data_IF_272643973149
#
_entry.id   IF_272643973149
#
_cell.length_a   1.000
_cell.length_b   1.000
_cell.length_c   1.000
_cell.angle_alpha   90.00
_cell.angle_beta   90.00
_cell.angle_gamma   90.00
#
_symmetry.space_group_name_H-M   'P 1'
#
loop_
_entity.id
_entity.type
_entity.pdbx_description
1 polymer ?
#
# COMPACT_ATOMS: atom_id res chain seq x y z
N UNK A 1 58.72 -8.29 30.33
CA UNK A 1 57.91 -7.15 30.12
C UNK A 1 56.81 -7.10 28.79
N UNK A 2 56.00 -6.90 28.87
CA UNK A 2 54.72 -6.62 29.46
C UNK A 2 54.37 -5.45 29.02
N UNK A 3 53.28 -5.19 28.82
CA UNK A 3 52.06 -3.88 28.60
C UNK A 3 51.30 -4.46 27.05
N UNK A 4 49.90 -4.63 26.73
CA UNK A 4 49.52 -4.52 25.39
C UNK A 4 48.57 -4.71 25.63
N UNK A 5 47.33 -4.81 26.59
CA UNK A 5 46.08 -5.47 26.86
C UNK A 5 45.30 -5.23 28.36
N UNK A 6 44.98 -3.85 28.19
CA UNK A 6 44.18 -3.03 29.20
C UNK A 6 43.27 -2.15 28.76
N UNK A 7 42.93 -1.78 27.19
CA UNK A 7 41.79 -0.80 27.35
C UNK A 7 40.42 -1.28 27.24
N UNK A 8 40.05 -2.73 26.99
CA UNK A 8 38.43 -3.22 26.51
C UNK A 8 38.24 -3.25 28.35
N UNK A 9 38.56 -4.10 29.00
CA UNK A 9 38.11 -4.57 30.21
C UNK A 9 37.53 -2.81 31.42
N UNK A 10 38.39 -1.64 30.88
CA UNK A 10 37.99 -0.61 31.74
C UNK A 10 36.39 -0.04 31.39
N UNK A 11 36.79 -0.62 29.58
CA UNK A 11 35.57 0.46 29.41
C UNK A 11 34.03 -0.43 29.54
N UNK A 12 33.97 -1.84 29.92
CA UNK A 12 33.20 -2.88 29.85
C UNK A 12 32.73 -2.34 31.47
N UNK A 13 33.89 -1.96 32.72
CA UNK A 13 33.21 -1.86 33.90
C UNK A 13 32.26 -0.29 33.93
N UNK A 14 33.00 0.37 32.84
CA UNK A 14 32.12 2.33 33.17
C UNK A 14 31.45 1.51 32.02
N UNK A 15 30.44 1.00 31.63
CA UNK A 15 29.76 0.79 30.95
C UNK A 15 28.38 0.01 31.93
N UNK A 16 28.64 -0.39 32.37
CA UNK A 16 27.75 -1.33 33.90
C UNK A 16 27.83 -0.61 34.99
N UNK A 17 28.60 0.61 35.14
CA UNK A 17 27.95 1.12 36.06
C UNK A 17 27.42 2.67 35.78
N UNK A 18 27.35 3.20 34.42
CA UNK A 18 26.47 4.53 33.98
C UNK A 18 25.95 4.37 33.25
N UNK A 19 26.05 2.94 32.35
CA UNK A 19 24.72 2.78 31.84
C UNK A 19 23.13 3.20 31.57
N UNK A 20 22.99 2.97 33.22
CA UNK A 20 21.93 3.64 33.73
C UNK A 20 21.76 5.04 33.65
N UNK A 21 22.71 5.84 34.23
CA UNK A 21 22.85 7.30 33.81
C UNK A 21 22.31 7.47 32.63
N UNK A 22 23.02 6.97 31.44
CA UNK A 22 22.89 6.98 30.48
C UNK A 22 21.75 7.15 29.47
N UNK A 23 20.94 5.74 30.25
CA UNK A 23 19.63 5.62 29.68
C UNK A 23 18.75 6.67 30.74
N UNK A 24 19.02 7.04 31.99
CA UNK A 24 18.11 7.96 32.34
C UNK A 24 17.87 9.36 31.63
N UNK A 25 19.40 9.56 31.43
CA UNK A 25 19.30 11.06 30.82
C UNK A 25 18.63 11.00 29.04
N UNK A 26 18.97 10.03 28.18
CA UNK A 26 18.12 9.83 26.91
C UNK A 26 16.41 9.49 27.48
N UNK A 27 16.43 8.95 28.57
CA UNK A 27 14.59 8.98 28.53
C UNK A 27 14.33 10.02 29.30
N UNK A 28 14.69 10.57 29.91
CA UNK A 28 14.17 11.99 30.21
C UNK A 28 14.54 13.30 28.97
N UNK A 29 15.29 13.18 28.31
CA UNK A 29 15.38 13.96 26.96
C UNK A 29 14.06 13.13 25.99
N UNK A 30 13.77 12.57 25.99
CA UNK A 30 12.76 11.73 24.83
C UNK A 30 11.10 11.94 25.66
N UNK A 31 11.14 12.02 27.12
CA UNK A 31 9.89 12.73 27.62
C UNK A 31 9.47 13.96 27.35
N UNK A 32 10.65 15.11 27.69
CA UNK A 32 10.69 16.43 27.22
C UNK A 32 10.38 16.83 25.83
N UNK A 33 11.14 15.96 24.90
CA UNK A 33 10.97 15.99 23.77
C UNK A 33 8.85 15.71 23.07
N UNK A 34 9.01 14.74 23.69
CA UNK A 34 7.64 14.62 23.49
C UNK A 34 6.47 15.30 24.09
N UNK A 35 6.31 16.66 25.10
CA UNK A 35 6.25 17.19 25.44
C UNK A 35 6.02 18.24 24.84
N UNK A 36 7.10 18.79 23.93
CA UNK A 36 6.97 19.81 23.58
C UNK A 36 5.92 20.56 22.42
N UNK A 37 4.83 19.19 21.75
CA UNK A 37 3.57 19.77 20.93
C UNK A 37 2.15 20.33 22.40
N UNK A 38 2.40 20.00 23.92
CA UNK A 38 0.78 20.13 24.23
C UNK A 38 1.56 21.25 24.61
N UNK A 39 2.41 22.84 25.03
CA UNK A 39 2.07 23.56 25.73
C UNK A 39 2.61 25.03 24.42
N UNK A 40 2.92 24.71 23.33
CA UNK A 40 2.95 25.44 21.93
C UNK A 40 1.53 25.86 21.41
N UNK A 41 0.38 26.35 21.97
CA UNK A 41 -1.10 26.09 21.40
C UNK A 41 -0.97 26.66 20.00
N UNK A 42 0.40 25.78 18.77
CA UNK A 42 -0.49 25.42 17.75
C UNK A 42 -1.39 23.79 17.52
N UNK A 43 -2.79 24.40 17.84
CA UNK A 43 -3.79 23.39 17.93
C UNK A 43 -4.41 23.00 15.91
N UNK A 44 -3.86 22.00 16.07
CA UNK A 44 -4.19 21.31 14.88
C UNK A 44 -5.27 21.25 14.61
N UNK A 45 -5.79 22.88 13.74
CA UNK A 45 -6.86 22.90 13.07
C UNK A 45 -7.65 21.90 12.37
N UNK A 46 -7.49 21.15 12.62
CA UNK A 46 -8.78 19.85 11.33
C UNK A 46 -10.38 20.63 11.86
N UNK A 47 -10.07 21.01 10.10
CA UNK A 47 -11.68 21.93 9.79
C UNK A 47 -12.30 20.52 9.80
N UNK A 48 -13.40 20.99 11.28
CA UNK A 48 -14.50 19.50 10.31
C UNK A 48 -15.46 20.72 9.29
N UNK A 49 -15.82 20.47 8.47
CA UNK A 49 -16.38 20.78 7.26
C UNK A 49 -17.60 20.49 7.32
N UNK A 50 -18.42 21.53 7.90
CA UNK A 50 -19.79 20.94 8.13
C UNK A 50 -20.58 20.44 6.67
N UNK A 51 -21.03 19.56 6.45
CA UNK A 51 -21.81 19.34 5.37
C UNK A 51 -23.01 20.00 5.26
N UNK A 52 -23.94 20.87 5.68
CA UNK A 52 -24.65 21.92 6.01
C UNK A 52 -24.74 23.18 5.56
N UNK A 53 -23.80 23.85 4.56
CA UNK A 53 -24.16 25.53 4.20
C UNK A 53 -24.68 25.66 2.85
N UNK A 54 -25.64 25.72 2.44
CA UNK A 54 -26.26 26.32 1.00
C UNK A 54 -25.47 27.50 0.62
N UNK A 55 -25.07 27.68 -0.53
CA UNK A 55 -24.35 28.86 -1.22
C UNK A 55 -24.73 30.25 -1.29
N UNK A 56 -24.45 30.67 -0.56
CA UNK A 56 -24.80 32.24 -0.22
C UNK A 56 -24.22 33.35 -1.28
N UNK A 57 -24.87 33.79 -2.04
CA UNK A 57 -24.59 34.67 -3.17
C UNK A 57 -24.78 36.06 -2.69
N UNK A 58 -22.98 36.41 -2.53
CA UNK A 58 -22.45 38.10 -2.58
C UNK A 58 -21.47 37.83 -3.87
N UNK A 59 -22.24 39.68 -4.27
CA UNK A 59 -21.04 40.34 -4.90
C UNK A 59 -19.84 40.93 -4.77
N UNK A 60 -18.83 40.98 -6.07
CA UNK A 60 -17.92 42.09 -5.75
C UNK A 60 -17.71 43.25 -5.59
N UNK A 61 -17.56 44.21 -4.50
CA UNK A 61 -17.02 45.66 -4.55
C UNK A 61 -16.26 45.98 -5.48
N UNK A 62 -16.42 46.77 -6.54
CA UNK A 62 -15.27 47.03 -7.53
C UNK A 62 -13.98 48.06 -6.83
N UNK A 63 -12.65 48.26 -7.67
CA UNK A 63 -11.79 48.66 -7.39
C UNK A 63 -10.57 48.43 -7.74
N UNK A 64 -10.66 49.42 -9.09
CA UNK A 64 -9.97 49.36 -10.45
C UNK A 64 -8.72 50.25 -10.29
N UNK A 65 -7.66 49.38 -10.94
CA UNK A 65 -6.09 50.23 -11.13
C UNK A 65 -5.87 49.72 -12.48
N UNK A 66 -5.59 49.95 -13.86
CA UNK A 66 -5.18 50.15 -15.43
C UNK A 66 -3.97 48.94 -15.58
N UNK A 67 -4.15 48.21 -16.64
CA UNK A 67 -3.07 47.24 -17.35
C UNK A 67 -1.40 48.15 -17.82
N UNK A 68 -0.68 47.43 -18.57
CA UNK A 68 -0.53 47.46 -19.79
C UNK A 68 0.04 45.54 -20.06
N UNK A 69 -0.37 45.39 -21.22
CA UNK A 69 0.07 43.80 -21.80
C UNK A 69 1.20 44.35 -22.70
N UNK A 70 2.13 42.90 -23.12
CA UNK A 70 2.47 41.84 -24.18
C UNK A 70 2.58 40.72 -23.92
N UNK A 71 2.09 39.43 -24.86
CA UNK A 71 2.41 39.80 -25.87
C UNK A 71 1.66 38.15 -26.34
N UNK A 72 0.66 38.05 -27.49
CA UNK A 72 0.57 36.71 -27.71
C UNK A 72 1.27 35.49 -28.36
N UNK A 73 1.26 34.39 -27.85
CA UNK A 73 2.64 33.52 -28.75
C UNK A 73 1.43 31.89 -28.57
N UNK A 74 0.64 31.79 -29.68
CA UNK A 74 -0.11 30.32 -29.37
C UNK A 74 1.01 29.54 -30.43
N UNK A 75 0.94 28.03 -29.88
CA UNK A 75 0.65 26.77 -30.49
C UNK A 75 2.71 26.41 -31.06
N UNK A 76 2.58 25.06 -31.44
CA UNK A 76 2.71 23.89 -30.89
C UNK A 76 3.71 23.16 -30.63
N UNK A 77 3.29 22.01 -30.39
CA UNK A 77 2.55 20.43 -31.28
C UNK A 77 2.46 19.80 -29.82
N UNK A 78 1.80 18.65 -30.33
CA UNK A 78 1.28 17.08 -30.35
C UNK A 78 1.09 16.20 -29.20
N UNK A 79 -0.08 15.55 -29.16
CA UNK A 79 -0.30 14.79 -28.56
C UNK A 79 0.45 13.61 -29.17
N UNK A 80 1.46 12.99 -28.63
CA UNK A 80 1.97 11.43 -29.00
C UNK A 80 0.85 10.49 -28.17
N UNK A 81 0.03 9.63 -28.53
CA UNK A 81 -0.64 8.19 -27.97
C UNK A 81 0.48 7.19 -27.97
N UNK A 82 0.73 6.57 -26.72
CA UNK A 82 1.26 5.51 -26.64
C UNK A 82 0.79 4.30 -27.50
N UNK A 83 1.20 3.99 -28.40
CA UNK A 83 0.55 2.61 -29.11
C UNK A 83 0.48 1.52 -28.15
N UNK A 84 -0.48 0.65 -28.11
CA UNK A 84 -0.76 -0.30 -27.63
C UNK A 84 0.54 -1.90 -28.50
N UNK A 85 1.07 -2.01 -27.44
CA UNK A 85 2.27 -3.39 -27.96
C UNK A 85 1.28 -4.49 -27.86
N UNK A 86 0.68 -5.36 -28.00
CA UNK A 86 0.58 -6.42 -27.69
C UNK A 86 1.41 -7.20 -27.04
N UNK A 87 0.83 -7.89 -26.05
CA UNK A 87 1.75 -8.81 -24.97
C UNK A 87 1.79 -10.50 -25.98
N UNK A 88 2.84 -11.21 -26.26
CA UNK A 88 2.70 -12.52 -26.67
C UNK A 88 2.54 -13.28 -25.38
N UNK A 89 1.30 -13.79 -25.57
CA UNK A 89 0.67 -15.28 -25.50
C UNK A 89 1.97 -16.53 -25.70
N UNK A 90 2.16 -17.30 -24.70
CA UNK A 90 2.92 -18.14 -25.48
C UNK A 90 1.87 -19.48 -25.74
N UNK A 91 2.19 -19.89 -27.24
CA UNK A 91 1.40 -21.26 -27.77
C UNK A 91 1.95 -22.48 -26.72
N UNK A 92 1.17 -23.32 -26.52
CA UNK A 92 2.36 -24.80 -27.06
C UNK A 92 1.30 -25.33 -27.86
N UNK A 93 2.38 -25.40 -29.13
CA UNK A 93 2.18 -26.24 -30.49
C UNK A 93 1.90 -27.39 -29.72
N UNK A 94 1.13 -27.92 -30.34
CA UNK A 94 0.91 -29.14 -30.73
C UNK A 94 0.70 -29.84 -32.47
N UNK A 95 1.16 -30.42 -32.71
CA UNK A 95 0.88 -30.86 -34.53
C UNK A 95 0.08 -31.89 -34.31
N UNK A 96 -0.70 -31.86 -34.58
CA UNK A 96 -1.43 -33.28 -36.16
C UNK A 96 -2.98 -32.93 -36.50
N UNK A 97 -3.02 -33.17 -37.76
CA UNK A 97 -3.84 -32.86 -38.81
C UNK A 97 -3.48 -34.11 -39.52
N UNK A 98 -4.44 -34.93 -40.20
CA UNK A 98 -5.97 -34.57 -40.56
C UNK A 98 -7.26 -35.64 -40.20
N UNK A 99 -8.10 -34.83 -40.62
CA UNK A 99 -9.84 -35.81 -41.20
C UNK A 99 -10.59 -34.70 -41.38
N UNK A 100 -10.93 -34.52 -42.90
CA UNK A 100 -12.03 -33.31 -43.47
C UNK A 100 -13.15 -34.51 -43.51
N UNK A 101 -14.18 -34.18 -42.65
CA UNK A 101 -15.67 -34.51 -43.21
C UNK A 101 -16.37 -33.07 -43.15
N UNK A 102 -17.27 -33.30 -44.40
CA UNK A 102 -17.80 -32.25 -44.39
C UNK A 102 -19.64 -32.33 -43.90
N UNK A 103 -20.09 -31.46 -43.27
CA UNK A 103 -21.34 -31.66 -42.35
C UNK A 103 -21.86 -29.95 -42.61
N UNK A 104 -22.65 -29.43 -43.31
CA UNK A 104 -23.74 -29.10 -43.27
C UNK A 104 -23.57 -27.39 -42.36
N UNK A 105 -23.64 -26.44 -42.86
CA UNK A 105 -23.74 -25.11 -42.61
C UNK A 105 -25.03 -24.59 -41.59
N UNK A 106 -24.82 -25.21 -40.57
CA UNK A 106 -26.49 -24.63 -39.61
C UNK A 106 -26.02 -23.27 -38.92
N UNK A 107 -26.24 -22.20 -39.54
CA UNK A 107 -26.13 -20.91 -38.71
C UNK A 107 -26.42 -21.35 -37.19
N UNK A 108 -25.86 -20.39 -36.51
CA UNK A 108 -25.73 -20.57 -34.77
C UNK A 108 -27.03 -19.64 -34.62
N UNK A 109 -28.07 -20.42 -34.29
CA UNK A 109 -28.98 -20.02 -33.24
C UNK A 109 -28.35 -19.02 -32.75
N UNK A 110 -28.90 -17.76 -32.82
CA UNK A 110 -28.57 -16.22 -31.29
C UNK A 110 -29.19 -16.89 -30.12
N UNK A 111 -28.30 -17.56 -29.38
CA UNK A 111 -29.22 -18.28 -27.96
C UNK A 111 -29.25 -16.65 -27.03
N UNK A 112 -29.95 -15.77 -27.14
CA UNK A 112 -30.12 -14.64 -26.16
C UNK A 112 -29.96 -15.49 -24.59
N UNK A 113 -28.60 -15.30 -24.72
CA UNK A 113 -28.56 -15.90 -22.93
C UNK A 113 -29.31 -14.88 -22.25
N UNK A 114 -29.96 -15.39 -21.34
CA UNK A 114 -30.25 -14.54 -20.44
C UNK A 114 -29.36 -13.56 -19.32
N UNK A 115 -29.27 -12.63 -19.21
CA UNK A 115 -28.17 -11.71 -18.27
C UNK A 115 -28.00 -12.71 -17.34
N UNK A 116 -26.58 -13.08 -17.10
CA UNK A 116 -26.12 -14.28 -16.06
C UNK A 116 -27.13 -13.42 -14.60
N UNK A 117 -27.32 -14.45 -13.88
CA UNK A 117 -27.60 -14.03 -11.99
C UNK A 117 -26.66 -13.12 -11.82
N UNK A 118 -27.31 -11.76 -11.26
CA UNK A 118 -26.42 -10.86 -10.91
C UNK A 118 -25.49 -12.13 -9.58
N UNK A 119 -24.27 -12.37 -9.54
CA UNK A 119 -23.19 -12.71 -8.78
C UNK A 119 -23.64 -12.28 -7.31
N UNK A 120 -23.61 -12.23 -6.40
CA UNK A 120 -23.77 -11.76 -4.77
C UNK A 120 -22.17 -11.04 -4.97
N UNK A 121 -22.12 -9.86 -4.52
CA UNK A 121 -21.05 -9.33 -4.11
C UNK A 121 -20.32 -9.87 -3.24
N UNK A 122 -18.87 -10.08 -2.74
CA UNK A 122 -18.00 -10.44 -1.69
C UNK A 122 -18.36 -9.58 -0.74
N UNK A 123 -18.33 -10.46 0.64
CA UNK A 123 -18.12 -9.51 1.68
C UNK A 123 -17.10 -9.73 2.45
N UNK A 124 -16.53 -8.64 2.88
CA UNK A 124 -15.32 -8.44 3.51
C UNK A 124 -15.71 -8.96 5.15
N UNK A 125 -14.53 -9.68 5.35
CA UNK A 125 -14.10 -10.96 6.44
C UNK A 125 -13.38 -10.23 7.16
N UNK A 126 -12.21 -9.35 6.47
CA UNK A 126 -11.29 -8.10 7.93
C UNK A 126 -10.64 -7.80 6.72
N UNK A 127 -8.94 -6.95 7.00
CA UNK A 127 -8.69 -6.91 9.05
C UNK A 127 -9.65 -5.94 9.12
N UNK A 128 -10.12 -5.99 10.59
CA UNK A 128 -10.82 -5.11 11.11
C UNK A 128 -9.71 -4.04 12.52
N UNK A 129 -10.19 -2.59 12.09
CA UNK A 129 -9.55 -1.79 12.73
C UNK A 129 -8.43 -1.23 11.60
N UNK A 130 -9.02 -1.11 10.30
CA UNK A 130 -7.61 -0.49 9.44
C UNK A 130 -6.50 -0.98 9.13
N UNK A 131 -5.61 0.03 9.33
CA UNK A 131 -4.03 -0.05 9.32
C UNK A 131 -3.72 -1.22 10.37
N UNK A 132 -4.37 -0.65 11.71
CA UNK A 132 -3.76 -1.73 12.73
C UNK A 132 -3.61 -3.12 12.36
N UNK A 133 -5.31 -3.33 12.13
CA UNK A 133 -6.05 -4.83 11.67
C UNK A 133 -5.08 -5.53 10.51
N UNK A 134 -4.64 -4.70 9.50
CA UNK A 134 -4.00 -4.72 8.51
C UNK A 134 -2.50 -5.06 9.54
N UNK A 135 -2.15 -4.54 10.19
CA UNK A 135 -0.27 -4.84 10.57
C UNK A 135 -0.74 -6.38 11.71
N UNK A 136 -1.59 -6.44 12.19
CA UNK A 136 -1.88 -7.75 12.59
C UNK A 136 -2.02 -8.75 11.92
N UNK A 137 -2.72 -8.65 10.69
CA UNK A 137 -2.84 -10.12 9.76
C UNK A 137 -1.27 -10.20 8.99
N UNK A 138 -0.84 -9.31 8.86
CA UNK A 138 0.83 -9.18 7.93
C UNK A 138 1.66 -10.22 9.33
N UNK A 139 1.82 -9.79 10.62
CA UNK A 139 2.73 -10.57 11.37
C UNK A 139 2.53 -11.29 11.41
N UNK A 140 1.32 -12.12 11.75
CA UNK A 140 0.74 -13.29 11.86
C UNK A 140 1.12 -14.07 10.70
N UNK A 141 0.99 -13.64 9.44
CA UNK A 141 1.41 -14.69 8.44
C UNK A 141 2.89 -15.03 8.09
N UNK A 142 3.64 -13.32 8.49
CA UNK A 142 5.03 -13.79 8.31
C UNK A 142 5.54 -15.19 9.70
N UNK A 143 4.96 -14.89 10.92
CA UNK A 143 5.19 -15.65 11.83
C UNK A 143 4.81 -17.07 11.89
N UNK A 144 3.90 -17.31 11.49
CA UNK A 144 3.45 -18.67 10.77
C UNK A 144 3.96 -19.06 9.63
N UNK A 145 4.77 -18.59 8.77
CA UNK A 145 5.24 -18.82 7.36
C UNK A 145 6.92 -18.98 7.41
N UNK A 146 7.01 -18.15 8.11
CA UNK A 146 8.90 -17.65 8.36
C UNK A 146 8.85 -17.45 9.33
N UNK A 147 8.22 -17.58 10.69
CA UNK A 147 8.75 -18.08 11.79
C UNK A 147 9.71 -16.58 12.56
N UNK A 148 9.10 -15.15 11.84
CA UNK A 148 9.30 -13.90 12.10
C UNK A 148 8.24 -13.28 12.53
N UNK A 149 7.73 -12.20 13.46
CA UNK A 149 6.94 -11.38 13.53
C UNK A 149 7.37 -9.76 12.63
N UNK A 150 8.18 -9.55 11.96
CA UNK A 150 8.46 -8.79 11.16
C UNK A 150 7.75 -8.67 10.28
N UNK A 151 6.71 -7.81 10.08
CA UNK A 151 6.44 -7.93 8.46
C UNK A 151 6.98 -5.88 8.51
N UNK A 152 7.28 -5.62 7.06
CA UNK A 152 7.58 -4.19 6.31
C UNK A 152 7.44 -4.27 5.04
N UNK A 153 7.16 -2.58 4.94
CA UNK A 153 6.88 -1.86 3.41
C UNK A 153 8.40 -1.59 3.11
N UNK A 154 8.49 -2.41 2.02
CA UNK A 154 9.63 -2.14 0.68
C UNK A 154 9.40 -0.98 0.35
N UNK A 155 10.36 0.12 0.53
CA UNK A 155 10.52 1.57 0.23
C UNK A 155 10.43 1.46 -1.70
N UNK A 156 10.28 1.96 -2.30
CA UNK A 156 11.24 2.28 -3.86
C UNK A 156 11.06 1.13 -4.88
N UNK A 157 9.69 0.61 -4.96
CA UNK A 157 9.85 -0.54 -5.86
C UNK A 157 8.68 -0.24 -6.03
N UNK A 158 7.97 -0.53 -7.65
CA UNK A 158 7.08 -1.03 -7.96
C UNK A 158 5.22 0.01 -7.29
N UNK A 159 4.22 -0.70 -7.76
CA UNK A 159 3.29 0.02 -7.31
C UNK A 159 2.83 -0.67 -5.37
N UNK A 160 2.11 0.09 -4.80
CA UNK A 160 2.60 0.03 -3.04
C UNK A 160 1.75 -0.93 -2.46
N UNK A 161 0.61 -1.73 -3.27
CA UNK A 161 -0.04 -2.35 -2.59
C UNK A 161 0.42 -3.97 -2.42
N UNK A 162 1.89 -4.52 -3.17
CA UNK A 162 2.57 -5.24 -3.49
C UNK A 162 4.03 -4.96 -2.96
N UNK A 163 4.39 -4.08 -2.25
CA UNK A 163 5.49 -3.89 -1.20
C UNK A 163 5.98 -4.60 0.12
N UNK A 164 4.43 -5.23 0.89
CA UNK A 164 5.52 -5.83 1.92
C UNK A 164 6.00 -7.27 2.11
N UNK A 165 6.93 -7.13 2.79
CA UNK A 165 7.91 -8.42 2.91
C UNK A 165 7.17 -8.72 4.14
N UNK A 166 8.14 -9.99 4.62
CA UNK A 166 8.70 -10.04 6.18
C UNK A 166 9.83 -10.25 6.04
N UNK A 167 10.58 -9.32 7.08
CA UNK A 167 12.04 -9.56 7.74
C UNK A 167 12.63 -10.73 7.78
N UNK A 168 13.40 -11.01 6.96
CA UNK A 168 13.97 -12.47 7.35
C UNK A 168 15.66 -12.07 7.28
N UNK A 169 16.47 -12.73 7.89
CA UNK A 169 17.63 -12.75 7.85
C UNK A 169 18.35 -13.24 6.49
N UNK A 170 18.32 -12.58 5.15
CA UNK A 170 19.43 -12.73 4.40
C UNK A 170 18.39 -12.89 2.95
N UNK A 171 16.87 -13.10 3.25
CA UNK A 171 15.97 -12.98 1.96
C UNK A 171 14.72 -11.99 2.66
N UNK A 172 14.19 -11.13 2.27
CA UNK A 172 13.10 -10.77 2.65
C UNK A 172 11.81 -10.90 1.81
N UNK A 173 11.25 -11.96 2.50
CA UNK A 173 10.25 -12.46 0.97
C UNK A 173 8.80 -11.46 0.82
N UNK A 174 8.30 -11.43 -0.05
CA UNK A 174 7.16 -10.42 -0.03
C UNK A 174 6.13 -11.84 0.00
N UNK A 175 4.95 -11.23 0.91
CA UNK A 175 3.90 -11.44 1.36
C UNK A 175 2.78 -11.78 0.38
N UNK A 176 2.35 -12.93 0.48
CA UNK A 176 1.15 -13.43 -0.62
C UNK A 176 -0.06 -12.85 0.34
N UNK A 177 -0.25 -12.06 -0.08
CA UNK A 177 -1.92 -11.32 0.82
C UNK A 177 -3.30 -12.10 1.00
N UNK A 178 -3.42 -12.90 -0.30
CA UNK A 178 -4.40 -13.76 -0.38
C UNK A 178 -4.11 -15.09 0.40
N UNK A 179 -2.92 -15.82 0.67
CA UNK A 179 -2.52 -16.82 1.37
C UNK A 179 -2.63 -16.00 2.88
N UNK A 180 -2.30 -15.12 3.22
CA UNK A 180 -2.76 -14.20 4.15
C UNK A 180 -4.33 -14.02 4.90
N UNK A 181 -5.06 -13.63 4.05
CA UNK A 181 -6.32 -14.26 4.01
C UNK A 181 -6.48 -15.66 4.52
N UNK A 182 -6.06 -16.08 3.19
CA UNK A 182 -6.65 -17.76 3.65
C UNK A 182 -6.12 -17.86 4.86
N UNK A 183 -5.26 -17.91 5.16
CA UNK A 183 -4.62 -18.48 7.00
C UNK A 183 -5.25 -18.14 7.94
N UNK A 184 -6.05 -16.50 7.72
CA UNK A 184 -6.84 -16.34 9.30
C UNK A 184 -8.37 -16.63 8.89
N UNK A 185 -8.71 -16.33 8.13
CA UNK A 185 -10.28 -16.16 7.42
C UNK A 185 -10.61 -17.26 6.77
N UNK A 186 -9.99 -18.45 6.19
CA UNK A 186 -10.45 -19.78 5.74
C UNK A 186 -10.27 -20.18 4.37
N UNK A 187 -10.10 -21.26 3.80
CA UNK A 187 -10.13 -21.61 2.39
C UNK A 187 -10.58 -20.68 1.17
N UNK A 188 -11.73 -20.13 1.58
CA UNK A 188 -12.81 -19.65 0.71
C UNK A 188 -12.48 -17.84 0.80
N UNK A 189 -11.52 -17.47 1.51
CA UNK A 189 -11.22 -16.06 1.64
C UNK A 189 -9.70 -15.52 0.50
N UNK A 190 -9.87 -14.63 0.55
CA UNK A 190 -8.94 -14.17 -0.62
C UNK A 190 -9.17 -12.57 -0.93
N UNK A 191 -7.68 -12.10 -0.85
CA UNK A 191 -7.30 -10.82 -1.17
C UNK A 191 -8.14 -9.85 -2.09
N UNK A 192 -8.16 -8.40 -2.06
CA UNK A 192 -8.15 -7.44 -2.60
C UNK A 192 -8.14 -6.47 -1.53
N UNK A 193 -7.19 -5.28 -2.84
CA UNK A 193 -6.79 -3.83 -2.36
C UNK A 193 -7.91 -3.21 -3.11
N UNK A 194 -8.17 -1.50 -2.43
CA UNK A 194 -9.09 -0.47 -2.98
C UNK A 194 -7.97 0.32 -3.56
N UNK A 195 -6.84 0.52 -3.92
CA UNK A 195 -6.13 1.46 -4.61
C UNK A 195 -4.69 0.92 -4.16
N UNK A 196 -4.20 1.17 -5.62
CA UNK A 196 -2.74 0.16 -5.55
C UNK A 196 -1.75 1.12 -5.49
N UNK A 197 -1.87 2.73 -4.96
CA UNK A 197 -0.93 3.09 -4.67
C UNK A 197 -1.03 3.60 -3.20
N UNK A 198 -2.02 2.67 -2.05
CA UNK A 198 -1.99 2.67 -1.10
C UNK A 198 -1.71 1.23 0.00
N UNK A 199 -0.62 1.00 -0.04
CA UNK A 199 0.05 -0.72 0.93
C UNK A 199 -1.13 -0.84 1.42
N UNK A 200 -1.87 0.26 2.90
CA UNK A 200 -2.55 -0.23 3.50
C UNK A 200 -4.69 -0.52 2.83
N UNK A 201 -4.03 -0.02 2.29
CA UNK A 201 -5.64 -0.48 1.26
C UNK A 201 -6.22 -1.94 1.14
N UNK A 202 -5.34 -2.91 1.67
CA UNK A 202 -5.56 -4.22 1.68
C UNK A 202 -7.04 -4.68 2.31
N UNK A 203 -7.49 -5.95 1.84
CA UNK A 203 -9.17 -6.42 2.48
C UNK A 203 -9.25 -7.59 1.76
N UNK A 204 -9.76 -8.12 3.18
CA UNK A 204 -9.89 -9.84 2.37
C UNK A 204 -11.59 -10.27 2.44
N UNK A 205 -11.69 -10.96 1.45
CA UNK A 205 -13.14 -11.30 1.24
C UNK A 205 -13.64 -12.38 0.89
N UNK A 206 -14.76 -12.78 1.23
CA UNK A 206 -15.36 -14.66 0.87
C UNK A 206 -16.64 -14.09 -0.13
N UNK A 207 -17.01 -15.15 -0.51
CA UNK A 207 -18.02 -15.69 -1.25
C UNK A 207 -19.33 -16.09 -0.70
#
# INVERSE_FOLDING_TARGET
>A
MSEGTAPAAAVRRLSREYGWLLAAVGLGALVLLCSVPFVTGAGMSWSTGDPLAAPAKLAPPAGSTSSPVPDGSAGPPTSAAPSATPSPSPTPSKVDTPRRTTARTTAPARRTTAPPAAAKAPVAVGPDGGAFGLWQLLREYCERTYRTDEAQLRYGTGQAENNWECRLRGDDPLIDMSAACRGRYGAAAFAQFSNRNDAFSWHCYRR
#
